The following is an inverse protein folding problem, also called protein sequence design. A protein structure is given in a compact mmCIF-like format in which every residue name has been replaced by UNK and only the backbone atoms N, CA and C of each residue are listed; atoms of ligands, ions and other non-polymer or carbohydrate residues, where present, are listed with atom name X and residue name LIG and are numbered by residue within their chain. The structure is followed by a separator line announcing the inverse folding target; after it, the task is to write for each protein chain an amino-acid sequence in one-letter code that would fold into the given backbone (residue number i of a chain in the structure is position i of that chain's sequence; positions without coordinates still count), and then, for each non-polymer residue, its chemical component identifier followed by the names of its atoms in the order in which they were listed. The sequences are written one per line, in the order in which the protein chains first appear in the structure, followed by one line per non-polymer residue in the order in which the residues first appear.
data_IF_172939363245
#
_entry.id   IF_172939363245
#
_cell.length_a   1.000
_cell.length_b   1.000
_cell.length_c   1.000
_cell.angle_alpha   90.00
_cell.angle_beta   90.00
_cell.angle_gamma   90.00
#
_symmetry.space_group_name_H-M   'P 1'
#
loop_
_entity.id
_entity.type
_entity.pdbx_description
1 polymer ?
#
# COMPACT_ATOMS: atom_id res chain seq x y z
N UNK A 1 39.18 5.44 34.32
CA UNK A 1 37.73 5.43 34.80
C UNK A 1 37.24 7.52 34.54
N UNK A 2 37.35 7.51 33.31
CA UNK A 2 36.89 9.06 32.94
C UNK A 2 35.39 8.76 32.27
N UNK A 3 34.77 8.89 32.27
CA UNK A 3 32.88 9.05 31.84
C UNK A 3 32.81 9.73 30.88
N UNK A 4 33.41 9.74 29.38
CA UNK A 4 32.90 10.23 28.55
C UNK A 4 31.16 10.20 28.08
N UNK A 5 30.67 10.88 28.67
CA UNK A 5 29.11 11.06 28.04
C UNK A 5 29.53 11.99 27.51
N UNK A 6 29.16 12.05 25.71
CA UNK A 6 28.24 13.18 24.84
C UNK A 6 27.86 12.24 23.49
N UNK A 7 26.64 12.11 24.06
CA UNK A 7 26.08 13.11 22.50
C UNK A 7 25.66 12.24 21.41
N UNK A 8 24.40 11.31 21.39
CA UNK A 8 23.73 10.54 20.30
C UNK A 8 22.60 12.31 20.68
N UNK A 9 22.25 12.35 18.90
CA UNK A 9 21.23 13.64 18.74
C UNK A 9 20.11 12.83 18.68
N UNK A 10 19.66 12.78 19.67
CA UNK A 10 18.69 12.36 20.50
C UNK A 10 17.93 13.69 20.63
N UNK A 11 16.77 13.89 19.66
CA UNK A 11 16.17 15.54 20.49
C UNK A 11 16.12 14.75 21.74
N UNK A 12 16.57 16.40 22.48
CA UNK A 12 16.98 16.23 24.49
C UNK A 12 15.24 16.45 24.79
N UNK A 13 14.98 15.84 25.83
CA UNK A 13 14.22 16.48 26.55
C UNK A 13 13.15 17.67 26.33
N UNK A 14 14.54 18.19 26.76
CA UNK A 14 13.78 20.25 26.28
C UNK A 14 13.28 20.64 24.70
N UNK A 15 13.39 19.52 23.94
CA UNK A 15 13.06 20.65 22.91
C UNK A 15 11.88 19.86 22.26
N UNK A 16 11.17 18.91 23.94
CA UNK A 16 9.68 18.24 23.82
C UNK A 16 8.90 19.33 24.63
N UNK A 17 9.48 20.68 24.45
CA UNK A 17 8.25 21.77 25.01
C UNK A 17 8.16 22.39 24.27
N UNK A 18 8.25 22.25 22.96
CA UNK A 18 7.28 23.15 22.08
C UNK A 18 7.32 22.66 20.54
N UNK A 19 6.65 21.82 20.28
CA UNK A 19 5.67 21.07 19.44
C UNK A 19 5.16 20.29 19.50
N UNK A 20 4.18 19.99 19.98
CA UNK A 20 3.35 18.66 20.51
C UNK A 20 2.64 18.03 18.67
N UNK A 21 3.01 17.05 18.33
CA UNK A 21 2.73 15.73 17.64
C UNK A 21 4.13 15.08 16.96
N UNK A 22 4.10 13.88 17.72
CA UNK A 22 5.10 12.99 17.39
C UNK A 22 4.15 12.53 15.78
N UNK A 23 4.29 12.63 14.34
CA UNK A 23 3.69 12.29 13.47
C UNK A 23 4.57 11.38 12.47
N UNK A 24 3.78 9.70 12.82
CA UNK A 24 3.98 8.69 11.92
C UNK A 24 3.56 9.17 10.24
N UNK A 25 4.31 9.05 9.91
CA UNK A 25 3.75 9.35 7.93
C UNK A 25 3.81 8.30 7.66
N UNK A 26 2.52 7.40 6.83
CA UNK A 26 2.71 6.45 5.39
C UNK A 26 2.51 7.35 4.55
N UNK A 27 2.76 6.62 2.99
CA UNK A 27 2.76 6.87 1.85
C UNK A 27 1.13 8.27 1.85
N UNK A 28 0.31 8.77 2.85
CA UNK A 28 -0.09 9.23 2.01
C UNK A 28 -0.41 10.41 2.97
N UNK A 29 0.50 11.89 2.77
CA UNK A 29 0.67 13.24 3.34
C UNK A 29 0.71 14.05 1.67
N UNK A 30 -0.49 14.92 1.56
CA UNK A 30 0.10 15.65 0.67
C UNK A 30 0.81 17.11 1.34
N UNK A 31 1.28 16.71 2.13
CA UNK A 31 2.12 18.41 2.77
C UNK A 31 3.10 17.21 3.18
N UNK A 32 4.35 17.94 2.54
CA UNK A 32 5.47 17.43 3.28
C UNK A 32 5.78 18.69 3.99
N UNK A 33 6.01 17.70 5.77
CA UNK A 33 6.28 18.88 6.97
C UNK A 33 7.97 19.52 6.49
N UNK A 34 8.87 19.20 5.92
CA UNK A 34 10.04 19.21 6.23
C UNK A 34 10.24 20.60 5.18
N UNK A 35 11.29 21.40 5.60
CA UNK A 35 11.87 22.52 4.50
C UNK A 35 12.64 22.24 3.61
N UNK A 36 13.71 22.79 2.82
CA UNK A 36 14.40 23.03 2.00
C UNK A 36 15.60 22.64 2.29
N UNK A 37 15.67 22.93 3.72
CA UNK A 37 17.22 23.46 4.50
C UNK A 37 17.19 21.86 5.93
N UNK A 38 15.99 21.40 5.61
CA UNK A 38 15.76 20.19 6.56
C UNK A 38 16.27 18.64 5.63
N UNK A 39 15.95 18.75 4.44
CA UNK A 39 16.31 18.54 3.31
C UNK A 39 17.93 18.40 3.17
N UNK A 40 18.44 19.14 3.14
CA UNK A 40 19.49 19.73 2.59
C UNK A 40 20.49 19.13 4.04
N UNK A 41 20.01 19.11 5.05
CA UNK A 41 21.25 18.39 6.09
C UNK A 41 21.54 17.30 6.03
N UNK A 42 20.30 16.21 5.75
CA UNK A 42 19.57 14.72 5.54
C UNK A 42 20.58 14.58 4.03
N UNK A 43 20.40 15.29 3.74
CA UNK A 43 21.23 15.32 2.05
C UNK A 43 22.57 14.57 1.83
N UNK A 44 23.59 15.87 3.07
CA UNK A 44 25.26 15.89 3.27
C UNK A 44 25.65 14.61 4.07
N UNK A 45 24.87 14.67 4.99
CA UNK A 45 24.74 13.33 6.18
C UNK A 45 24.57 12.25 5.47
N UNK A 46 23.63 12.19 4.59
CA UNK A 46 23.73 10.35 3.59
C UNK A 46 24.71 10.58 2.72
N UNK A 47 25.57 11.80 2.06
CA UNK A 47 26.42 11.46 1.30
C UNK A 47 27.70 11.40 1.95
N UNK A 48 28.03 12.08 3.06
CA UNK A 48 29.12 11.47 4.13
C UNK A 48 28.89 9.99 4.80
N UNK A 49 27.73 9.60 4.95
CA UNK A 49 27.73 8.05 5.30
C UNK A 49 27.80 6.69 4.20
N UNK A 50 27.63 7.29 2.88
CA UNK A 50 27.90 6.69 1.54
C UNK A 50 29.68 6.20 1.50
N UNK A 51 30.52 7.58 1.75
CA UNK A 51 31.97 6.98 1.79
C UNK A 51 32.49 6.10 3.11
N UNK A 52 31.84 5.95 4.02
CA UNK A 52 32.13 5.25 5.29
C UNK A 52 31.79 3.59 4.79
N UNK A 53 32.44 2.52 5.24
CA UNK A 53 32.03 0.87 5.34
C UNK A 53 30.61 1.53 5.88
N UNK A 54 30.15 0.37 5.19
CA UNK A 54 28.50 0.25 5.60
C UNK A 54 29.43 -0.31 7.40
N UNK A 55 28.09 0.01 8.34
CA UNK A 55 27.96 -0.30 9.59
C UNK A 55 26.86 -0.99 10.44
N UNK A 56 26.28 -2.14 10.08
CA UNK A 56 25.06 -2.44 10.85
C UNK A 56 24.84 -1.70 12.65
N UNK A 57 24.22 -0.87 12.71
CA UNK A 57 23.47 -0.58 13.72
C UNK A 57 22.25 -1.50 14.47
N UNK A 58 22.92 -1.87 15.61
CA UNK A 58 22.03 -2.92 16.18
C UNK A 58 21.10 -1.63 17.42
N UNK A 59 19.76 -1.63 17.05
CA UNK A 59 19.03 -1.04 17.88
C UNK A 59 18.01 -2.10 18.54
N UNK A 60 17.95 -2.43 19.31
CA UNK A 60 16.80 -3.02 20.16
C UNK A 60 15.28 -2.73 20.41
N UNK A 61 14.81 -2.73 19.50
CA UNK A 61 13.45 -2.21 18.93
C UNK A 61 12.25 -3.13 20.10
N UNK A 62 12.04 -2.53 21.12
CA UNK A 62 10.75 -3.34 21.57
C UNK A 62 9.62 -3.11 20.62
N UNK A 63 9.19 -4.68 20.25
CA UNK A 63 7.47 -4.16 19.02
C UNK A 63 6.59 -4.54 20.40
N UNK A 64 5.71 -3.50 20.38
CA UNK A 64 4.67 -3.25 21.25
C UNK A 64 3.47 -4.18 19.82
N UNK A 65 2.62 -5.04 20.33
CA UNK A 65 1.94 -5.79 20.02
C UNK A 65 0.42 -5.21 20.45
N UNK A 66 -0.48 -5.26 19.33
CA UNK A 66 -1.99 -5.12 20.42
C UNK A 66 -3.15 -5.45 19.37
N UNK A 67 -3.73 -6.23 20.17
CA UNK A 67 -4.90 -6.52 19.22
C UNK A 67 -6.63 -6.17 19.22
N UNK A 68 -6.79 -6.20 18.17
CA UNK A 68 -8.39 -5.08 18.34
C UNK A 68 -9.70 -5.75 17.33
N UNK A 69 -10.15 -5.77 17.72
CA UNK A 69 -11.68 -6.08 17.21
C UNK A 69 -11.79 -5.84 15.53
N UNK A 70 -11.06 -5.10 14.96
CA UNK A 70 -11.42 -3.92 13.30
C UNK A 70 -9.99 -5.46 12.99
N UNK A 71 -9.13 -5.38 13.83
CA UNK A 71 -8.03 -6.40 12.72
C UNK A 71 -8.49 -7.56 12.62
N UNK A 72 -9.15 -8.11 13.57
CA UNK A 72 -9.95 -9.51 13.46
C UNK A 72 -10.79 -9.57 11.43
N UNK A 73 -12.01 -8.75 12.13
CA UNK A 73 -12.81 -8.42 11.19
C UNK A 73 -11.85 -8.45 9.37
N UNK A 74 -10.91 -6.86 9.76
CA UNK A 74 -9.74 -6.86 8.55
C UNK A 74 -9.09 -8.61 7.84
N UNK A 75 -8.52 -9.19 9.03
CA UNK A 75 -7.65 -10.41 8.41
C UNK A 75 -9.09 -11.65 7.78
N UNK A 76 -10.16 -11.53 8.29
CA UNK A 76 -11.54 -12.72 7.95
C UNK A 76 -11.89 -12.39 6.45
N UNK A 77 -11.73 -10.49 6.47
CA UNK A 77 -12.19 -10.02 4.86
C UNK A 77 -11.08 -10.68 3.56
N UNK A 78 -9.55 -10.23 4.33
CA UNK A 78 -8.79 -10.56 3.28
C UNK A 78 -8.69 -12.01 2.84
N UNK A 79 -8.49 -13.29 3.97
CA UNK A 79 -8.80 -14.51 3.85
C UNK A 79 -10.06 -14.72 3.05
N UNK A 80 -11.11 -14.62 3.32
CA UNK A 80 -12.17 -15.01 2.45
C UNK A 80 -12.08 -14.60 1.03
N UNK A 81 -11.27 -13.12 0.42
CA UNK A 81 -11.29 -12.58 -0.90
C UNK A 81 -10.23 -13.47 -1.55
N UNK A 82 -9.24 -14.20 -0.48
CA UNK A 82 -7.66 -14.12 -1.38
C UNK A 82 -8.08 -15.81 -2.11
N UNK A 83 -8.76 -16.35 -0.78
CA UNK A 83 -9.23 -17.81 -1.22
C UNK A 83 -10.09 -17.71 -2.47
N UNK A 84 -10.83 -16.79 -2.88
CA UNK A 84 -11.75 -16.71 -4.29
C UNK A 84 -10.41 -16.94 -5.62
N UNK A 85 -9.19 -16.18 -5.52
CA UNK A 85 -8.79 -16.15 -6.74
C UNK A 85 -7.15 -16.80 -6.51
N UNK A 86 -7.40 -18.13 -5.68
CA UNK A 86 -6.30 -18.95 -5.33
C UNK A 86 -4.92 -18.05 -4.52
N UNK A 87 -5.33 -17.27 -4.48
CA UNK A 87 -4.00 -16.08 -3.61
C UNK A 87 -2.90 -15.54 -5.11
N UNK A 88 -3.61 -15.50 -5.61
CA UNK A 88 -3.36 -14.71 -6.92
C UNK A 88 -4.06 -13.51 -7.67
N UNK A 89 -3.19 -12.68 -8.16
CA UNK A 89 -3.46 -11.24 -8.38
C UNK A 89 -4.55 -11.73 -9.67
N UNK A 90 -5.74 -10.82 -9.30
CA UNK A 90 -6.63 -10.28 -10.44
C UNK A 90 -6.38 -10.11 -11.87
N UNK A 91 -5.29 -9.58 -12.10
CA UNK A 91 -5.01 -8.43 -12.99
C UNK A 91 -3.70 -9.22 -13.50
N UNK A 92 -3.19 -9.90 -13.15
CA UNK A 92 -1.65 -10.09 -13.64
C UNK A 92 -2.10 -11.66 -13.62
N UNK A 93 -2.53 -12.06 -12.96
CA UNK A 93 -2.24 -13.66 -12.38
C UNK A 93 -1.55 -14.55 -11.69
N UNK A 94 -0.64 -13.79 -11.33
CA UNK A 94 1.14 -13.96 -10.39
C UNK A 94 0.70 -14.15 -9.09
N UNK A 95 1.45 -15.06 -8.38
CA UNK A 95 1.28 -15.18 -6.92
C UNK A 95 1.97 -15.62 -6.17
N UNK A 96 2.71 -15.02 -5.20
CA UNK A 96 3.87 -15.88 -4.38
C UNK A 96 3.26 -16.52 -2.91
N UNK A 97 3.89 -17.64 -2.76
CA UNK A 97 3.09 -18.05 -1.01
C UNK A 97 4.82 -18.39 -0.67
N UNK A 98 4.92 -17.98 0.61
CA UNK A 98 6.00 -18.62 1.62
C UNK A 98 5.93 -20.22 2.32
N UNK A 99 7.50 -20.89 1.56
CA UNK A 99 7.04 -22.66 2.38
C UNK A 99 6.60 -22.32 4.13
N UNK A 100 7.67 -21.60 4.47
CA UNK A 100 7.11 -21.13 6.39
C UNK A 100 5.55 -20.75 6.65
N UNK A 101 5.08 -20.87 5.96
CA UNK A 101 3.49 -20.52 6.59
C UNK A 101 3.09 -19.11 6.43
N UNK A 102 1.60 -18.70 6.29
CA UNK A 102 0.79 -17.49 6.90
C UNK A 102 1.06 -16.22 5.79
N UNK A 103 2.43 -15.76 5.01
CA UNK A 103 2.71 -15.19 3.65
C UNK A 103 2.15 -15.03 2.40
N UNK A 104 1.40 -15.01 1.96
CA UNK A 104 1.40 -14.67 0.43
C UNK A 104 1.29 -13.23 0.39
N UNK A 105 2.15 -13.13 -0.77
CA UNK A 105 2.39 -11.73 -1.46
C UNK A 105 1.05 -10.86 -1.85
N UNK A 106 -0.14 -11.50 -2.07
CA UNK A 106 -1.23 -10.72 -2.34
C UNK A 106 -1.98 -10.32 -1.51
N UNK A 107 -2.55 -9.21 -2.11
CA UNK A 107 -3.47 -8.75 -0.72
C UNK A 107 -5.13 -8.51 -1.00
N UNK A 108 -6.04 -8.71 0.07
CA UNK A 108 -7.03 -7.90 -0.67
C UNK A 108 -7.42 -6.45 -0.91
N UNK A 109 -7.79 -5.80 -1.85
CA UNK A 109 -8.14 -4.69 -2.24
C UNK A 109 -9.23 -4.64 -1.81
N UNK A 110 -10.32 -3.58 -1.02
CA UNK A 110 -11.21 -3.61 -1.52
C UNK A 110 -11.53 -2.13 -2.80
N UNK A 111 -13.13 -3.00 -3.26
CA UNK A 111 -13.46 -2.02 -4.29
C UNK A 111 -13.32 -0.51 -4.27
N UNK A 112 -14.68 -0.51 -3.51
CA UNK A 112 -14.71 0.66 -2.18
C UNK A 112 -14.19 1.08 -0.98
N UNK A 113 -13.40 1.70 -0.85
CA UNK A 113 -12.32 1.56 0.25
C UNK A 113 -13.22 1.63 1.61
N UNK A 114 -12.62 1.61 2.87
CA UNK A 114 -13.37 1.40 4.14
C UNK A 114 -13.34 2.59 4.52
N UNK A 115 -12.56 3.75 4.06
CA UNK A 115 -12.63 5.11 4.06
C UNK A 115 -13.92 5.39 3.37
N UNK A 116 -14.45 5.06 2.84
CA UNK A 116 -15.60 5.59 1.84
C UNK A 116 -17.06 5.13 2.47
N UNK A 117 -17.05 4.15 3.63
CA UNK A 117 -17.70 2.79 4.16
C UNK A 117 -17.88 1.98 3.34
N UNK A 118 -17.10 1.12 2.46
CA UNK A 118 -17.15 0.30 2.05
C UNK A 118 -17.15 -1.28 2.64
N UNK A 119 -18.24 -1.61 2.25
CA UNK A 119 -18.51 -3.17 3.16
C UNK A 119 -17.41 -4.34 3.09
N UNK A 120 -17.24 -4.91 4.27
CA UNK A 120 -16.63 -6.39 4.25
C UNK A 120 -17.07 -7.45 3.51
N UNK A 121 -17.76 -7.16 2.31
CA UNK A 121 -18.31 -8.03 1.43
C UNK A 121 -17.02 -8.55 0.32
N UNK A 122 -17.99 -9.76 0.37
CA UNK A 122 -16.30 -10.33 -0.73
C UNK A 122 -16.51 -10.24 -2.21
N UNK A 123 -17.45 -9.22 -2.40
CA UNK A 123 -17.64 -9.02 -4.03
C UNK A 123 -17.52 -7.34 -3.96
N UNK A 124 -16.86 -7.03 -2.27
CA UNK A 124 -16.52 -5.66 -2.82
C UNK A 124 -14.97 -5.84 -2.40
N UNK A 125 -14.64 -6.98 -3.21
CA UNK A 125 -12.69 -7.42 -2.70
C UNK A 125 -11.94 -7.63 -4.54
N UNK A 126 -11.53 -7.39 -4.57
CA UNK A 126 -10.35 -8.11 -5.40
C UNK A 126 -8.86 -8.62 -4.92
N UNK A 127 -8.31 -9.55 -5.39
CA UNK A 127 -7.08 -9.91 -4.79
C UNK A 127 -5.78 -9.47 -5.72
N UNK A 128 -5.19 -8.65 -4.92
CA UNK A 128 -4.00 -7.81 -5.99
C UNK A 128 -2.58 -8.02 -5.37
N UNK A 129 -1.36 -8.23 -6.58
CA UNK A 129 -0.49 -8.27 -6.17
C UNK A 129 -0.25 -6.65 -5.44
N UNK A 130 1.12 -6.10 -4.60
CA UNK A 130 1.28 -4.88 -3.97
C UNK A 130 1.48 -3.81 -4.95
N UNK A 131 1.59 -4.23 -6.01
CA UNK A 131 2.17 -3.23 -7.50
C UNK A 131 0.51 -2.82 -7.83
N UNK A 132 -0.15 -3.89 -8.27
CA UNK A 132 -1.61 -3.54 -9.19
C UNK A 132 -2.73 -3.48 -8.20
N UNK A 133 -2.38 -3.56 -6.40
CA UNK A 133 -3.16 -2.73 -5.40
C UNK A 133 -2.93 -1.23 -5.24
N UNK A 134 -1.12 -0.85 -5.40
CA UNK A 134 -1.16 0.78 -5.45
C UNK A 134 -1.72 1.22 -6.35
N UNK A 135 -1.38 0.29 -7.67
CA UNK A 135 -1.94 1.55 -8.96
C UNK A 135 -3.39 1.22 -9.02
N UNK A 136 -4.62 0.70 -8.01
CA UNK A 136 -5.68 0.71 -8.50
C UNK A 136 -6.53 1.44 -7.32
N UNK A 137 -5.60 1.48 -6.19
CA UNK A 137 -6.33 2.86 -5.03
C UNK A 137 -5.83 3.56 -5.95
N UNK A 138 -5.03 4.59 -6.40
CA UNK A 138 -4.84 5.90 -7.58
C UNK A 138 -5.27 6.01 -8.22
N UNK A 139 -6.13 5.03 -9.18
CA UNK A 139 -7.56 4.99 -10.44
C UNK A 139 -6.22 4.82 -11.54
N UNK A 140 -5.16 4.26 -11.16
CA UNK A 140 -4.47 4.20 -12.71
C UNK A 140 -5.17 3.04 -13.40
N UNK A 141 -6.06 2.41 -12.73
CA UNK A 141 -6.80 1.36 -13.63
C UNK A 141 -7.90 1.04 -12.96
N UNK A 142 -9.20 0.34 -13.52
CA UNK A 142 -10.33 0.31 -12.71
C UNK A 142 -10.98 -1.05 -13.78
N UNK A 143 -12.30 -1.27 -13.52
CA UNK A 143 -12.90 -2.47 -14.47
C UNK A 143 -14.27 -1.70 -15.15
N UNK A 144 -14.15 -2.48 -16.02
CA UNK A 144 -15.61 -1.88 -16.82
C UNK A 144 -16.74 -2.94 -16.05
N UNK A 145 -18.22 -2.58 -16.61
CA UNK A 145 -19.71 -3.54 -15.99
C UNK A 145 -19.36 -4.98 -16.51
N UNK A 146 -18.28 -5.05 -17.42
CA UNK A 146 -18.39 -6.96 -17.68
C UNK A 146 -17.07 -7.03 -17.20
N UNK A 147 -16.18 -6.61 -16.40
CA UNK A 147 -14.81 -7.17 -15.59
C UNK A 147 -13.68 -6.71 -17.00
N UNK A 148 -14.16 -5.93 -17.51
CA UNK A 148 -12.98 -5.78 -18.69
C UNK A 148 -12.04 -4.79 -17.90
N UNK A 149 -10.92 -4.92 -17.90
CA UNK A 149 -9.76 -3.73 -17.64
C UNK A 149 -9.78 -2.35 -18.68
N UNK A 150 -9.87 -1.46 -17.40
CA UNK A 150 -9.70 0.07 -18.47
C UNK A 150 -8.78 0.64 -17.55
N UNK A 151 -7.66 1.55 -18.57
CA UNK A 151 -6.59 2.29 -18.05
C UNK A 151 -6.70 3.64 -18.94
N UNK A 152 -6.33 4.24 -17.60
CA UNK A 152 -6.87 6.15 -18.03
C UNK A 152 -5.88 6.36 -19.21
N UNK A 153 -6.13 6.79 -20.36
CA UNK A 153 -5.01 7.79 -21.46
C UNK A 153 -3.83 8.55 -20.90
N UNK A 154 -4.19 9.21 -20.04
CA UNK A 154 -3.16 9.94 -19.49
C UNK A 154 -2.21 8.66 -18.43
N UNK A 155 -2.60 8.07 -17.96
CA UNK A 155 -2.08 7.01 -17.20
C UNK A 155 -1.20 6.25 -18.46
N UNK A 156 -1.73 5.59 -19.73
CA UNK A 156 -1.29 5.32 -21.01
C UNK A 156 -0.04 6.03 -21.55
N UNK A 157 -0.27 7.07 -21.19
CA UNK A 157 0.63 8.02 -22.15
C UNK A 157 2.33 8.60 -21.68
N UNK A 158 2.28 7.63 -20.58
CA UNK A 158 3.68 7.13 -19.50
C UNK A 158 4.22 5.99 -19.74
N UNK A 159 5.15 6.38 -20.12
CA UNK A 159 6.23 5.01 -20.90
C UNK A 159 5.98 4.21 -19.67
N UNK A 160 6.34 4.40 -17.88
CA UNK A 160 6.89 3.61 -16.96
C UNK A 160 5.45 2.95 -16.45
N UNK A 161 4.01 2.85 -17.48
CA UNK A 161 3.11 2.48 -17.22
C UNK A 161 3.14 0.99 -18.62
N UNK A 162 3.67 0.68 -18.97
CA UNK A 162 3.38 -0.17 -20.44
C UNK A 162 3.02 -1.47 -19.80
N UNK A 163 3.67 -1.68 -18.46
CA UNK A 163 3.47 -2.95 -18.45
C UNK A 163 2.01 -3.43 -17.54
N UNK A 164 1.07 -2.22 -16.53
CA UNK A 164 0.06 -1.86 -16.56
C UNK A 164 -0.88 -1.80 -18.11
N UNK A 165 -0.46 -1.28 -18.82
CA UNK A 165 -1.49 -0.44 -20.45
C UNK A 165 -1.51 -1.79 -21.21
N UNK A 166 -0.70 -2.58 -20.97
CA UNK A 166 -0.63 -4.08 -21.53
C UNK A 166 -1.89 -4.94 -21.09
N UNK A 167 -2.71 -4.51 -20.08
CA UNK A 167 -3.91 -5.09 -19.63
C UNK A 167 -5.18 -4.54 -19.99
N UNK A 168 -5.04 -3.38 -20.67
CA UNK A 168 -6.21 -2.25 -21.25
C UNK A 168 -7.23 -3.40 -22.00
N UNK A 169 -7.97 -3.33 -21.91
CA UNK A 169 -9.08 -4.07 -22.66
C UNK A 169 -9.34 -6.00 -22.24
N UNK A 170 -8.40 -6.16 -21.46
CA UNK A 170 -8.11 -7.61 -21.15
C UNK A 170 -9.36 -7.97 -20.26
N UNK A 171 -9.48 -8.96 -19.44
CA UNK A 171 -10.88 -9.71 -18.55
C UNK A 171 -9.31 -9.70 -17.03
N UNK A 172 -9.74 -9.26 -16.09
CA UNK A 172 -9.47 -9.85 -15.07
C UNK A 172 -9.96 -11.39 -14.84
N UNK A 173 -8.42 -11.83 -14.04
CA UNK A 173 -9.20 -13.09 -13.82
C UNK A 173 -10.06 -13.48 -12.13
N UNK A 174 -10.79 -13.86 -13.09
CA UNK A 174 -12.54 -14.41 -12.13
C UNK A 174 -12.24 -15.29 -10.77
N UNK A 175 -13.09 -14.77 -9.64
CA UNK A 175 -12.91 -15.60 -8.05
C UNK A 175 -13.43 -17.43 -9.17
N UNK A 176 -13.07 -18.38 -8.17
CA UNK A 176 -13.58 -19.44 -8.43
C UNK A 176 -15.02 -20.11 -8.44
N UNK A 177 -15.42 -19.11 -7.15
CA UNK A 177 -17.06 -18.67 -7.61
C UNK A 177 -17.55 -17.30 -7.92
N UNK A 178 -18.45 -18.07 -9.29
CA UNK A 178 -18.99 -16.86 -9.83
C UNK A 178 -19.32 -15.83 -9.40
N UNK A 179 -20.31 -16.39 -8.35
CA UNK A 179 -21.58 -15.75 -7.23
C UNK A 179 -20.89 -14.73 -6.41
N UNK A 180 -19.35 -15.27 -6.33
CA UNK A 180 -19.12 -13.60 -5.21
C UNK A 180 -17.73 -13.11 -6.12
N UNK A 181 -18.28 -12.85 -7.52
CA UNK A 181 -17.91 -11.69 -8.68
C UNK A 181 -17.59 -9.86 -8.00
N UNK A 182 -17.01 -9.51 -8.65
CA UNK A 182 -17.08 -8.14 -8.02
C UNK A 182 -18.35 -7.47 -8.15
N UNK A 183 -19.25 -6.95 -7.45
CA UNK A 183 -20.02 -6.28 -7.77
C UNK A 183 -20.08 -4.76 -8.22
N UNK A 184 -21.56 -5.16 -9.27
CA UNK A 184 -21.58 -4.29 -10.02
C UNK A 184 -21.33 -2.56 -9.82
N UNK A 185 -21.80 -1.94 -8.71
CA UNK A 185 -22.14 -1.30 -7.84
C UNK A 185 -21.08 -0.40 -6.97
N UNK A 186 -19.76 -1.61 -7.03
CA UNK A 186 -18.73 -1.29 -6.26
C UNK A 186 -17.81 -1.17 -7.12
N UNK A 187 -17.88 -1.66 -8.60
CA UNK A 187 -17.18 -1.39 -9.65
C UNK A 187 -17.26 0.23 -10.29
N UNK A 188 -18.84 0.59 -10.54
CA UNK A 188 -19.54 1.57 -10.48
C UNK A 188 -18.73 2.50 -9.95
N UNK A 189 -19.19 2.25 -8.59
CA UNK A 189 -18.20 3.38 -7.49
C UNK A 189 -17.10 3.83 -7.74
N UNK A 190 -16.28 2.81 -8.04
CA UNK A 190 -14.80 2.99 -8.01
C UNK A 190 -14.13 4.32 -9.24
N UNK A 191 -15.14 3.54 -10.34
CA UNK A 191 -14.92 4.65 -11.77
C UNK A 191 -15.36 5.56 -11.14
N UNK A 192 -16.24 5.83 -10.24
CA UNK A 192 -17.13 7.65 -10.50
C UNK A 192 -16.34 8.47 -9.50
N UNK A 193 -15.38 7.57 -8.47
CA UNK A 193 -14.92 8.31 -7.59
C UNK A 193 -12.94 8.34 -7.31
N UNK A 194 -12.60 7.03 -8.04
CA UNK A 194 -11.25 6.71 -7.63
C UNK A 194 -10.80 6.98 -9.05
N UNK A 195 -10.92 6.26 -9.73
CA UNK A 195 -10.55 6.04 -11.46
C UNK A 195 -10.23 7.43 -11.84
N UNK A 196 -9.18 7.43 -12.73
CA UNK A 196 -8.69 8.79 -13.07
C UNK A 196 -9.14 9.38 -14.03
N UNK A 197 -9.79 10.70 -13.89
CA UNK A 197 -10.42 10.76 -15.18
C UNK A 197 -9.57 11.54 -16.11
N UNK A 198 -10.04 11.34 -17.80
CA UNK A 198 -9.57 12.09 -18.70
C UNK A 198 -10.01 13.37 -19.14
#
# INVERSE_FOLDING_TARGET
MNDKHLRIVTLSKESIENTGEIKRFGILSHHNPFTIKDLNVVKHQREELQTQPFQKQDFNREKVTSTSTTNARSKDFSEAVNVQYNYKCALCGEGLCSPAGSNNEVEAAHIIPVASNGPDDVRNGLTLCRKHHWAFDRGMWGLTDTLTVTVPASVQALPQNDQLTAFDGKKIYQPKDISLQPHIDAIRWHRDNILLND
#
